data_IF_100815627624
#
_entry.id   IF_100815627624
#
_cell.length_a   1.000
_cell.length_b   1.000
_cell.length_c   1.000
_cell.angle_alpha   90.00
_cell.angle_beta   90.00
_cell.angle_gamma   90.00
#
_symmetry.space_group_name_H-M   'P 1'
#
loop_
_entity.id
_entity.type
_entity.pdbx_description
1 polymer ?
#
# COMPACT_ATOMS: atom_id res chain seq x y z
N UNK A 1 3.61 4.21 25.93
CA UNK A 1 2.88 3.34 25.89
C UNK A 1 2.05 2.17 26.92
N UNK A 2 0.92 2.45 27.19
CA UNK A 2 0.67 1.42 27.69
C UNK A 2 0.52 0.15 27.25
N UNK A 3 0.29 -1.08 27.70
CA UNK A 3 0.06 -2.23 27.38
C UNK A 3 -1.58 -2.70 26.71
N UNK A 4 -2.48 -1.92 27.36
CA UNK A 4 -4.07 -2.03 26.64
C UNK A 4 -3.87 -0.95 25.73
N UNK A 5 -3.24 -0.45 25.51
CA UNK A 5 -3.20 0.87 23.85
C UNK A 5 -2.04 0.02 22.84
N UNK A 6 -1.41 -0.19 23.23
CA UNK A 6 -0.26 -1.21 22.37
C UNK A 6 -1.18 -2.49 21.97
N UNK A 7 -2.31 -3.24 22.42
CA UNK A 7 -2.99 -4.67 22.03
C UNK A 7 -3.77 -3.95 21.50
N UNK A 8 -4.31 -2.26 21.23
CA UNK A 8 -5.31 -1.69 20.36
C UNK A 8 -4.80 -1.56 19.26
N UNK A 9 -3.25 -0.89 19.81
CA UNK A 9 -2.91 -0.42 18.14
C UNK A 9 -2.65 -2.00 17.43
N UNK A 10 -2.14 -3.03 17.91
CA UNK A 10 -1.68 -4.26 17.14
C UNK A 10 -2.79 -4.58 16.79
N UNK A 11 -4.18 -5.18 17.02
CA UNK A 11 -5.85 -5.44 16.32
C UNK A 11 -5.98 -4.63 15.59
N UNK A 12 -5.77 -3.22 15.77
CA UNK A 12 -6.58 -2.23 14.50
C UNK A 12 -5.50 -2.72 13.29
N UNK A 13 -3.91 -2.76 13.30
CA UNK A 13 -3.20 -2.22 12.08
C UNK A 13 -3.37 -4.34 11.70
N UNK A 14 -3.35 -5.37 12.54
CA UNK A 14 -3.70 -6.56 11.87
C UNK A 14 -5.03 -6.40 10.75
N UNK A 15 -6.26 -5.99 11.28
CA UNK A 15 -7.51 -5.94 10.74
C UNK A 15 -7.14 -4.32 9.71
N UNK A 16 -6.93 -4.01 9.60
CA UNK A 16 -5.90 -2.71 8.67
C UNK A 16 -5.16 -3.64 7.45
N UNK A 17 -4.13 -4.30 7.87
CA UNK A 17 -3.32 -5.11 7.14
C UNK A 17 -4.45 -6.06 6.28
N UNK A 18 -5.07 -6.84 6.86
CA UNK A 18 -5.90 -8.03 5.98
C UNK A 18 -6.95 -7.29 5.17
N UNK A 19 -7.39 -6.29 5.13
CA UNK A 19 -8.45 -5.87 4.61
C UNK A 19 -7.59 -5.69 3.01
N UNK A 20 -8.16 -5.76 2.00
CA UNK A 20 -7.63 -5.66 1.00
C UNK A 20 -7.52 -4.37 0.55
N UNK A 21 -6.58 -3.65 -0.53
CA UNK A 21 -6.03 -2.48 -0.61
C UNK A 21 -5.34 -2.54 -1.95
N UNK A 22 -4.87 -1.04 -2.15
CA UNK A 22 -3.72 -0.82 -2.99
C UNK A 22 -2.08 -1.40 -2.72
N UNK A 23 -2.10 -1.66 -1.73
CA UNK A 23 -0.67 -2.22 -1.68
C UNK A 23 -0.78 -4.34 -1.54
N UNK A 24 -2.47 -4.38 -0.94
CA UNK A 24 -2.21 -5.99 -0.93
C UNK A 24 -2.32 -6.08 -2.57
N UNK A 25 -2.78 -5.85 -3.42
CA UNK A 25 -3.19 -5.70 -5.12
C UNK A 25 -1.19 -5.58 -5.56
N UNK A 26 -1.04 -4.76 -5.01
CA UNK A 26 0.76 -4.45 -5.28
C UNK A 26 1.79 -5.90 -5.15
N UNK A 27 1.47 -5.78 -3.80
CA UNK A 27 1.96 -7.41 -3.66
C UNK A 27 2.20 -8.47 -3.71
N UNK A 28 0.81 -8.88 -4.04
CA UNK A 28 -0.04 -10.31 -5.39
C UNK A 28 0.29 -10.28 -6.19
N UNK A 29 0.35 -8.67 -7.10
CA UNK A 29 0.93 -8.87 -8.68
C UNK A 29 2.50 -8.61 -8.59
N UNK A 30 3.00 -8.22 -7.30
CA UNK A 30 4.36 -8.77 -7.81
C UNK A 30 4.81 -9.81 -7.48
N UNK A 31 4.13 -10.85 -6.40
CA UNK A 31 4.51 -12.33 -6.24
C UNK A 31 4.27 -13.42 -7.52
N UNK A 32 3.38 -12.77 -8.06
CA UNK A 32 3.18 -13.26 -9.29
C UNK A 32 3.67 -13.23 -10.91
N UNK A 33 4.65 -11.93 -10.30
CA UNK A 33 5.08 -11.51 -11.80
C UNK A 33 6.29 -11.66 -11.85
N UNK A 34 6.88 -11.35 -10.53
CA UNK A 34 8.38 -11.29 -10.35
C UNK A 34 8.96 -12.64 -9.50
N UNK A 35 8.08 -13.53 -8.98
CA UNK A 35 8.19 -14.87 -8.10
C UNK A 35 7.71 -14.12 -6.31
N UNK A 36 7.55 -14.63 -5.52
CA UNK A 36 7.40 -14.77 -4.25
C UNK A 36 8.69 -13.87 -3.25
N UNK A 37 10.28 -14.56 -3.79
CA UNK A 37 11.24 -13.80 -3.01
C UNK A 37 10.95 -12.10 -3.59
N UNK A 38 11.48 -11.82 -4.44
CA UNK A 38 11.34 -10.85 -5.33
C UNK A 38 10.62 -9.93 -5.19
N UNK A 39 9.27 -10.28 -4.58
CA UNK A 39 8.00 -9.57 -3.83
C UNK A 39 8.49 -8.81 -3.00
N UNK A 40 9.67 -8.98 -2.27
CA UNK A 40 10.13 -8.20 -1.40
C UNK A 40 10.21 -6.45 -1.28
N UNK A 41 10.95 -6.75 -2.47
CA UNK A 41 11.55 -5.33 -2.78
C UNK A 41 9.93 -4.27 -3.02
N UNK A 42 8.96 -4.68 -3.34
CA UNK A 42 7.77 -3.99 -3.62
C UNK A 42 7.73 -3.76 -2.12
N UNK A 43 7.49 -4.67 -1.36
CA UNK A 43 7.02 -4.51 0.21
C UNK A 43 7.73 -3.55 1.15
N UNK A 44 9.27 -3.61 0.75
CA UNK A 44 9.99 -3.10 1.57
C UNK A 44 9.98 -1.07 0.96
N UNK A 45 9.64 -1.39 -0.04
CA UNK A 45 8.83 0.05 -0.71
C UNK A 45 7.30 0.56 -0.10
N UNK A 46 6.52 -0.35 0.00
CA UNK A 46 5.45 0.05 1.11
C UNK A 46 5.84 -0.09 2.54
N UNK A 47 6.89 -0.17 3.12
CA UNK A 47 7.28 0.02 4.47
C UNK A 47 7.68 1.24 4.57
N UNK A 48 8.78 1.82 3.70
CA UNK A 48 9.05 2.89 3.64
C UNK A 48 8.44 4.23 3.43
N UNK A 49 7.00 3.98 2.50
CA UNK A 49 5.55 4.71 2.54
C UNK A 49 5.05 4.83 3.85
N UNK A 50 4.89 3.95 4.68
CA UNK A 50 3.76 3.74 5.97
C UNK A 50 5.27 4.76 6.93
N UNK A 51 6.37 4.48 6.97
CA UNK A 51 7.32 5.41 7.50
C UNK A 51 7.08 6.92 7.46
N UNK A 52 7.24 7.07 6.20
CA UNK A 52 6.94 8.44 5.52
C UNK A 52 5.64 9.10 6.72
N UNK A 53 4.61 8.34 6.15
CA UNK A 53 3.18 8.61 6.57
C UNK A 53 3.27 9.44 7.69
N UNK A 54 3.91 7.63 8.91
CA UNK A 54 4.21 8.27 10.21
C UNK A 54 4.94 9.37 10.68
N UNK A 55 6.30 9.98 9.60
CA UNK A 55 6.79 11.05 9.97
C UNK A 55 5.77 12.18 9.76
N UNK A 56 5.38 12.51 8.47
CA UNK A 56 4.56 13.76 8.32
C UNK A 56 3.22 13.65 9.59
N UNK A 57 2.81 12.40 10.05
CA UNK A 57 1.97 12.49 11.35
C UNK A 57 2.41 13.18 12.34
N UNK A 58 3.78 12.89 12.83
CA UNK A 58 4.68 13.00 13.62
C UNK A 58 5.51 14.33 13.91
N UNK A 59 5.54 15.14 12.61
CA UNK A 59 5.88 16.61 11.96
C UNK A 59 4.71 17.16 12.31
N UNK A 60 3.51 16.84 12.82
CA UNK A 60 2.01 17.90 13.20
C UNK A 60 1.97 17.88 11.84
N UNK A 61 2.18 17.61 10.61
CA UNK A 61 1.73 17.95 9.34
C UNK A 61 0.08 17.31 9.11
N UNK A 62 -0.59 15.94 10.19
CA UNK A 62 -1.58 15.93 9.95
C UNK A 62 -2.46 17.22 10.63
N UNK A 63 -1.66 17.97 11.59
CA UNK A 63 -3.04 19.27 11.98
C UNK A 63 -2.96 20.25 11.09
N UNK A 64 -1.85 20.16 10.37
CA UNK A 64 -1.75 21.52 9.07
C UNK A 64 -2.37 20.98 8.35
N UNK A 65 -2.66 20.03 7.62
CA UNK A 65 -3.37 19.36 6.51
C UNK A 65 -4.97 19.44 6.94
N UNK A 66 -4.93 18.84 7.98
CA UNK A 66 -6.17 18.86 8.96
C UNK A 66 -6.81 20.10 8.81
N UNK A 67 -6.00 21.28 9.20
CA UNK A 67 -6.12 22.72 8.83
C UNK A 67 -6.26 23.31 7.78
N UNK A 68 -5.92 22.35 7.04
CA UNK A 68 -6.00 23.63 5.51
C UNK A 68 -6.73 22.93 4.05
N UNK A 69 -7.78 23.32 4.15
CA UNK A 69 -8.70 22.47 2.96
C UNK A 69 -7.96 22.41 1.63
N UNK A 70 -7.11 23.17 1.33
CA UNK A 70 -6.65 23.13 0.29
C UNK A 70 -5.15 22.26 0.06
N UNK A 71 -4.56 22.07 1.42
CA UNK A 71 -3.67 20.81 1.50
C UNK A 71 -3.84 19.65 1.36
N UNK A 72 -4.97 19.21 2.11
CA UNK A 72 -5.83 18.24 1.73
C UNK A 72 -6.46 17.97 0.40
N UNK A 73 -7.19 18.63 -0.10
CA UNK A 73 -7.35 18.70 -1.46
C UNK A 73 -6.64 17.93 -2.69
N UNK A 74 -4.93 18.69 -2.44
CA UNK A 74 -4.18 18.80 -3.30
C UNK A 74 -3.84 17.17 -3.58
N UNK A 75 -3.23 16.63 -1.88
CA UNK A 75 -2.80 15.48 -1.45
C UNK A 75 -4.13 14.07 -2.58
N UNK A 76 -5.57 15.07 -2.05
CA UNK A 76 -6.40 13.56 -1.81
C UNK A 76 -6.17 13.54 -3.73
N UNK A 77 -6.38 14.86 -4.40
CA UNK A 77 -6.81 14.57 -5.64
C UNK A 77 -5.89 14.13 -6.45
N UNK A 78 -4.47 14.43 -6.35
CA UNK A 78 -3.37 13.55 -6.69
C UNK A 78 -2.97 12.31 -6.66
N UNK A 79 -3.60 11.78 -5.15
CA UNK A 79 -3.44 10.33 -4.99
C UNK A 79 -5.02 9.81 -6.29
N UNK A 80 -5.55 10.51 -6.27
CA UNK A 80 -6.87 10.14 -6.61
C UNK A 80 -6.88 9.97 -8.27
N UNK A 81 -6.06 10.95 -8.92
CA UNK A 81 -5.55 11.04 -10.34
C UNK A 81 -4.25 9.83 -10.85
N UNK A 82 -3.36 9.57 -10.01
CA UNK A 82 -2.68 8.42 -9.97
C UNK A 82 -3.08 7.41 -10.20
N UNK A 83 -3.91 7.00 -9.01
CA UNK A 83 -5.06 5.76 -9.44
C UNK A 83 -5.78 5.52 -10.37
N UNK A 84 -6.19 6.97 -10.76
CA UNK A 84 -7.11 6.23 -11.90
C UNK A 84 -5.63 6.16 -12.81
N UNK A 85 -4.79 6.94 -13.37
CA UNK A 85 -3.58 7.09 -14.63
C UNK A 85 -3.05 4.75 -14.17
N UNK A 86 -2.60 4.55 -13.08
CA UNK A 86 -2.30 3.22 -12.52
C UNK A 86 -3.15 2.63 -12.94
N UNK A 87 -4.39 2.43 -13.12
CA UNK A 87 -5.87 1.38 -13.23
C UNK A 87 -6.04 1.88 -14.83
N UNK A 88 -6.20 2.85 -15.22
CA UNK A 88 -5.94 2.96 -17.20
C UNK A 88 -4.52 2.36 -17.82
N UNK A 89 -3.82 2.02 -17.04
CA UNK A 89 -2.53 1.55 -17.68
C UNK A 89 -2.63 0.37 -17.26
N UNK A 90 -3.32 -0.36 -16.59
CA UNK A 90 -3.55 -1.82 -16.08
C UNK A 90 -4.66 -2.34 -17.19
N UNK A 91 -5.54 -1.62 -17.63
CA UNK A 91 -6.78 -1.87 -18.72
C UNK A 91 -6.81 -1.88 -19.83
N UNK A 92 -5.60 -1.03 -19.84
CA UNK A 92 -5.16 -1.07 -21.23
C UNK A 92 -3.95 -1.94 -21.86
N UNK A 93 -3.81 -2.93 -20.66
CA UNK A 93 -2.36 -3.61 -20.61
C UNK A 93 -2.42 -5.13 -21.91
N UNK A 94 -2.42 -4.96 -23.34
CA UNK A 94 -2.27 -6.28 -23.66
C UNK A 94 -1.46 -7.43 -22.99
N UNK A 95 -1.83 -8.84 -23.06
CA UNK A 95 -0.95 -9.86 -22.39
C UNK A 95 -0.11 -10.65 -23.57
N UNK A 96 1.08 -9.50 -23.97
CA UNK A 96 2.12 -10.27 -24.24
C UNK A 96 2.90 -11.00 -24.40
N UNK A 97 2.78 -12.41 -24.15
CA UNK A 97 3.91 -13.62 -22.97
C UNK A 97 5.32 -13.50 -23.70
N UNK A 98 5.32 -13.40 -24.57
CA UNK A 98 7.11 -12.97 -24.72
C UNK A 98 7.41 -11.69 -24.83
N UNK A 99 7.12 -10.79 -24.90
CA UNK A 99 7.46 -9.35 -24.24
C UNK A 99 7.31 -9.44 -23.05
N UNK A 100 6.51 -10.14 -22.16
CA UNK A 100 6.18 -9.89 -21.03
C UNK A 100 7.03 -11.29 -20.24
N UNK A 101 7.56 -12.35 -20.36
CA UNK A 101 8.35 -13.22 -19.84
C UNK A 101 10.12 -12.65 -20.24
N UNK A 102 10.20 -11.30 -21.28
CA UNK A 102 11.69 -10.61 -21.28
C UNK A 102 11.71 -9.43 -20.20
N UNK A 103 10.52 -8.86 -20.01
CA UNK A 103 10.13 -7.38 -19.29
C UNK A 103 9.96 -8.14 -17.73
N UNK A 104 9.71 -9.46 -17.45
CA UNK A 104 9.74 -9.91 -16.17
C UNK A 104 11.09 -10.26 -15.74
N UNK A 105 11.54 -10.88 -16.66
CA UNK A 105 13.23 -11.36 -16.08
C UNK A 105 14.27 -9.89 -16.07
N UNK A 106 13.85 -8.81 -16.63
CA UNK A 106 14.53 -7.56 -16.66
C UNK A 106 13.98 -6.10 -15.30
N UNK A 107 12.81 -6.56 -14.80
CA UNK A 107 12.17 -5.57 -13.97
C UNK A 107 13.50 -5.39 -12.94
N UNK A 108 14.44 -4.47 -12.36
CA UNK A 108 15.43 -4.48 -11.23
C UNK A 108 14.53 -4.14 -10.07
N UNK A 109 14.83 -4.46 -8.89
CA UNK A 109 14.92 -4.09 -7.75
C UNK A 109 14.35 -2.67 -7.15
N UNK A 110 14.97 -1.94 -7.56
CA UNK A 110 14.62 -0.74 -7.46
C UNK A 110 13.49 -0.43 -8.07
N UNK A 111 12.97 -0.49 -9.39
CA UNK A 111 11.46 -0.55 -10.31
C UNK A 111 10.63 -1.31 -9.22
N UNK A 112 10.56 -1.76 -8.68
CA UNK A 112 9.67 -2.85 -7.34
C UNK A 112 9.39 -2.49 -6.26
N UNK A 113 10.49 -1.76 -5.90
CA UNK A 113 10.42 -0.79 -4.52
C UNK A 113 10.06 0.70 -4.80
N UNK A 114 10.11 1.71 -6.13
CA UNK A 114 9.67 2.44 -6.24
C UNK A 114 8.58 2.49 -6.47
N UNK A 115 7.82 1.23 -7.20
CA UNK A 115 6.49 0.94 -7.09
C UNK A 115 5.79 0.98 -6.27
N UNK A 116 6.20 -0.19 -4.73
CA UNK A 116 5.31 0.04 -4.00
C UNK A 116 5.41 0.88 -3.16
N UNK A 117 6.65 1.96 -3.28
CA UNK A 117 6.31 3.21 -2.33
C UNK A 117 5.66 3.82 -2.65
N UNK A 118 5.51 4.15 -4.11
CA UNK A 118 4.37 5.54 -4.42
C UNK A 118 3.17 4.55 -4.45
N UNK A 119 2.66 3.25 -4.69
CA UNK A 119 1.19 2.69 -4.60
C UNK A 119 1.01 3.30 -3.07
N UNK A 120 1.65 2.86 -2.20
CA UNK A 120 1.41 3.19 -0.86
C UNK A 120 1.21 4.77 -0.46
N UNK A 121 2.36 5.58 -0.30
CA UNK A 121 2.38 6.81 -0.48
C UNK A 121 1.27 7.12 -0.72
N UNK A 122 0.39 7.00 -1.92
CA UNK A 122 -0.96 7.68 -2.54
C UNK A 122 -2.06 6.74 -2.37
N UNK A 123 -1.86 5.64 -1.17
CA UNK A 123 -3.03 4.63 -1.21
C UNK A 123 -3.81 5.44 -0.06
N UNK A 124 -5.33 6.13 -0.34
CA UNK A 124 -6.49 6.76 0.58
C UNK A 124 -6.43 5.92 1.97
N UNK A 125 -6.46 4.64 1.52
CA UNK A 125 -6.64 3.81 2.70
C UNK A 125 -5.72 4.05 3.87
N UNK A 126 -4.50 4.21 3.55
CA UNK A 126 -3.00 4.61 3.99
C UNK A 126 -3.27 5.82 5.02
N UNK A 127 -3.47 7.07 4.22
CA UNK A 127 -3.64 8.13 4.28
C UNK A 127 -4.66 8.52 5.60
N UNK A 128 -6.00 8.10 5.11
CA UNK A 128 -6.93 8.13 6.55
C UNK A 128 -6.59 7.36 7.61
N UNK A 129 -6.08 6.13 7.61
CA UNK A 129 -5.64 5.54 8.55
C UNK A 129 -4.61 6.03 9.44
N UNK A 130 -3.58 6.57 8.69
CA UNK A 130 -2.67 7.25 9.75
C UNK A 130 -2.99 8.74 9.70
N UNK A 131 -3.89 9.31 9.38
CA UNK A 131 -4.18 10.53 9.58
C UNK A 131 -5.20 10.79 10.75
N UNK A 132 -6.06 9.93 10.88
CA UNK A 132 -7.15 9.53 11.57
C UNK A 132 -6.66 8.67 12.66
N UNK A 133 -5.66 7.88 12.79
CA UNK A 133 -6.21 6.65 13.56
C UNK A 133 -5.02 7.03 14.57
N UNK A 134 -4.02 7.46 13.83
CA UNK A 134 -2.32 7.08 14.72
C UNK A 134 -2.67 8.59 15.66
N UNK A 135 -2.99 9.75 15.95
CA UNK A 135 -3.16 10.57 16.91
C UNK A 135 -3.89 10.38 18.09
N UNK A 136 -4.74 8.99 18.00
CA UNK A 136 -5.67 8.04 19.12
C UNK A 136 -4.71 7.64 19.92
N UNK A 137 -3.44 6.76 19.11
CA UNK A 137 -2.88 6.22 20.34
C UNK A 137 -1.28 6.79 20.75
N UNK A 138 -1.41 8.40 20.46
CA UNK A 138 -0.06 9.01 21.10
C UNK A 138 -0.87 9.69 22.10
N UNK A 139 0.02 9.97 23.09
CA UNK A 139 -0.24 10.84 24.33
C UNK A 139 0.65 11.38 24.40
N UNK A 140 0.45 13.25 23.96
CA UNK A 140 1.11 14.23 24.00
C UNK A 140 1.88 15.06 25.11
N UNK A 141 1.21 14.15 26.29
CA UNK A 141 1.89 14.66 27.48
C UNK A 141 3.09 13.73 28.12
N UNK A 142 3.57 12.26 27.12
CA UNK A 142 4.61 11.64 27.34
C UNK A 142 5.67 11.54 26.40
N UNK A 143 6.98 11.15 26.89
CA UNK A 143 7.67 11.41 25.81
C UNK A 143 7.75 10.96 24.36
N UNK A 144 7.75 11.77 23.23
CA UNK A 144 7.49 11.34 21.69
C UNK A 144 7.44 10.00 21.09
N UNK A 145 8.97 10.23 20.88
CA UNK A 145 10.03 9.48 20.39
C UNK A 145 9.41 8.23 20.69
N UNK A 146 9.71 8.42 21.67
CA UNK A 146 9.64 6.71 22.11
C UNK A 146 8.10 5.81 21.53
N UNK A 147 7.06 6.79 21.71
CA UNK A 147 5.94 6.93 21.37
C UNK A 147 5.85 5.96 19.47
N UNK A 148 6.20 7.17 18.90
CA UNK A 148 6.52 6.72 17.40
C UNK A 148 7.35 5.45 17.30
N UNK A 149 8.25 5.21 17.71
CA UNK A 149 9.25 4.17 17.69
C UNK A 149 8.39 2.76 18.15
N UNK A 150 7.41 2.55 19.27
CA UNK A 150 6.65 1.29 18.84
C UNK A 150 5.94 1.11 18.28
N UNK A 151 5.30 2.85 17.74
CA UNK A 151 4.00 2.26 16.82
C UNK A 151 5.02 2.05 15.36
N UNK A 152 5.50 2.68 15.19
CA UNK A 152 6.50 2.30 13.77
C UNK A 152 6.74 1.04 13.55
N UNK A 153 7.72 0.58 14.63
CA UNK A 153 8.19 -0.88 14.73
C UNK A 153 6.83 -2.00 14.75
N UNK A 154 5.66 -1.75 15.39
CA UNK A 154 4.42 -2.75 15.30
C UNK A 154 3.94 -2.40 14.18
N UNK A 155 3.48 -1.42 13.53
CA UNK A 155 2.74 -1.31 12.34
C UNK A 155 3.34 -1.30 10.81
N UNK A 156 5.00 -1.74 10.62
CA UNK A 156 5.93 -2.00 9.58
C UNK A 156 5.88 -3.82 10.08
N UNK A 157 5.92 -4.33 11.35
CA UNK A 157 6.17 -5.71 11.34
C UNK A 157 5.21 -6.42 10.91
N UNK A 158 3.80 -6.14 11.75
CA UNK A 158 2.46 -6.59 11.49
C UNK A 158 2.35 -6.61 9.44
N UNK A 159 2.59 -4.96 9.20
CA UNK A 159 2.01 -4.95 7.38
C UNK A 159 3.20 -5.99 6.87
N UNK A 160 4.71 -6.18 6.98
CA UNK A 160 5.18 -6.70 6.13
C UNK A 160 4.73 -8.40 6.41
N UNK A 161 4.63 -8.82 7.75
CA UNK A 161 4.14 -10.45 7.87
C UNK A 161 2.70 -10.48 7.18
N UNK A 162 1.92 -9.60 7.22
CA UNK A 162 0.55 -10.03 6.19
C UNK A 162 1.08 -9.78 4.87
N UNK A 163 1.34 -8.94 4.50
CA UNK A 163 1.86 -8.52 3.10
C UNK A 163 2.53 -10.02 2.66
N UNK A 164 3.61 -10.32 3.03
CA UNK A 164 4.72 -11.35 3.18
C UNK A 164 4.31 -12.91 2.77
N UNK A 165 3.64 -13.31 4.37
CA UNK A 165 3.09 -14.84 4.32
C UNK A 165 1.65 -14.69 3.91
N UNK A 166 0.94 -13.55 4.02
CA UNK A 166 -0.45 -13.76 3.51
C UNK A 166 -0.82 -13.44 2.35
N UNK A 167 -0.66 -12.33 1.65
CA UNK A 167 -0.98 -11.53 0.49
C UNK A 167 0.16 -12.53 -0.34
N UNK A 168 1.23 -12.13 -0.48
CA UNK A 168 2.31 -12.96 -1.32
C UNK A 168 2.19 -14.48 -1.47
N UNK A 169 2.15 -15.29 -0.32
CA UNK A 169 1.51 -16.58 -0.68
C UNK A 169 0.90 -17.11 -1.34
N UNK A 170 -0.16 -16.18 -0.86
CA UNK A 170 -2.37 -16.49 -1.61
C UNK A 170 -1.58 -16.64 -3.49
N UNK A 171 -0.93 -15.71 -3.42
CA UNK A 171 -0.21 -15.71 -5.24
C UNK A 171 -0.17 -16.61 -5.84
N UNK A 172 0.26 -17.75 -4.76
CA UNK A 172 1.19 -18.94 -5.44
C UNK A 172 0.09 -20.13 -5.64
N UNK A 173 -1.52 -19.69 -4.86
CA UNK A 173 -2.62 -20.26 -5.07
C UNK A 173 -3.18 -20.05 -6.31
N UNK A 174 -2.94 -18.86 -6.90
CA UNK A 174 -3.34 -17.79 -8.72
C UNK A 174 -2.62 -18.55 -9.55
N UNK A 175 -1.57 -19.38 -9.15
CA UNK A 175 -0.33 -19.23 -10.30
C UNK A 175 -0.85 -19.72 -11.51
N UNK A 176 -1.97 -20.41 -11.56
CA UNK A 176 -2.56 -21.35 -12.54
C UNK A 176 -3.22 -20.50 -13.40
N UNK A 177 -4.09 -19.16 -13.05
CA UNK A 177 -4.88 -18.33 -13.71
C UNK A 177 -3.42 -16.96 -14.16
N UNK A 178 -2.46 -17.01 -14.04
CA UNK A 178 -1.54 -16.02 -14.50
C UNK A 178 -0.55 -16.64 -15.54
N UNK A 179 -0.86 -17.89 -15.80
CA UNK A 179 -0.04 -18.68 -16.77
C UNK A 179 -0.39 -18.56 -18.26
N UNK A 180 -1.87 -18.44 -18.17
CA UNK A 180 -2.63 -18.03 -19.14
C UNK A 180 -3.10 -17.00 -19.61
N UNK A 181 -3.41 -16.18 -20.88
CA UNK A 181 -3.41 -14.85 -21.27
C UNK A 181 -4.69 -14.60 -21.16
N UNK A 182 -5.59 -15.25 -20.99
CA UNK A 182 -7.28 -15.37 -20.39
C UNK A 182 -6.81 -14.52 -19.04
N UNK A 183 -6.23 -15.52 -18.11
CA UNK A 183 -6.38 -15.21 -16.94
C UNK A 183 -5.51 -14.06 -16.28
N UNK A 184 -4.70 -13.59 -17.07
CA UNK A 184 -3.90 -11.84 -17.20
C UNK A 184 -4.84 -11.39 -17.02
N UNK A 185 -5.68 -11.34 -18.67
CA UNK A 185 -6.71 -10.30 -19.07
C UNK A 185 -7.39 -9.62 -17.28
N UNK A 186 -8.35 -10.84 -17.55
CA UNK A 186 -8.89 -10.79 -15.87
C UNK A 186 -8.25 -10.10 -14.96
N UNK A 187 -7.30 -10.49 -14.41
CA UNK A 187 -6.43 -10.14 -13.52
C UNK A 187 -6.32 -8.73 -13.92
N UNK A 188 -5.35 -8.36 -15.14
CA UNK A 188 -5.46 -6.94 -15.07
C UNK A 188 -6.50 -6.04 -15.20
N UNK A 189 -7.42 -6.55 -15.70
CA UNK A 189 -8.79 -5.60 -15.45
C UNK A 189 -9.19 -5.76 -13.50
N UNK A 190 -9.20 -6.62 -13.64
CA UNK A 190 -10.25 -6.49 -11.95
C UNK A 190 -9.44 -5.95 -10.94
N UNK A 191 -7.96 -6.09 -11.06
CA UNK A 191 -6.92 -4.73 -10.73
C UNK A 191 -7.07 -3.23 -11.45
N UNK A 192 -7.26 -2.92 -12.51
CA UNK A 192 -7.49 -2.07 -13.13
C UNK A 192 -8.56 -1.39 -12.87
N UNK A 193 -9.87 -2.12 -12.81
CA UNK A 193 -11.18 -1.39 -12.02
C UNK A 193 -11.16 -0.80 -10.50
N UNK A 194 -10.47 -1.77 -9.53
CA UNK A 194 -10.07 -1.72 -8.38
C UNK A 194 -9.50 -0.45 -8.36
N UNK A 195 -8.22 -0.19 -8.96
CA UNK A 195 -7.38 1.44 -8.43
C UNK A 195 -8.17 2.06 -9.20
N UNK A 196 -8.82 1.94 -10.07
CA UNK A 196 -10.01 3.76 -10.97
C UNK A 196 -11.03 3.62 -9.88
N UNK A 197 -11.81 2.37 -8.94
CA UNK A 197 -12.87 2.74 -8.16
C UNK A 197 -12.55 3.28 -7.19
N UNK A 198 -11.33 3.18 -6.64
CA UNK A 198 -10.58 3.76 -5.27
C UNK A 198 -10.22 5.07 -5.40
N UNK A 199 -9.57 5.24 -6.87
CA UNK A 199 -9.11 6.43 -7.25
C UNK A 199 -10.46 7.55 -7.39
N UNK A 200 -11.63 6.98 -7.71
CA UNK A 200 -12.86 7.57 -7.99
C UNK A 200 -13.78 7.92 -6.37
N UNK A 201 -13.57 7.08 -5.79
CA UNK A 201 -13.87 7.26 -4.37
C UNK A 201 -12.89 8.28 -3.60
N UNK A 202 -11.69 8.22 -3.69
CA UNK A 202 -11.09 8.91 -3.12
C UNK A 202 -11.14 10.64 -3.64
N UNK A 203 -11.17 10.33 -5.00
CA UNK A 203 -11.63 12.09 -5.67
C UNK A 203 -12.81 12.40 -4.55
N UNK A 204 -13.91 11.71 -4.27
CA UNK A 204 -15.56 11.90 -4.61
C UNK A 204 -15.41 12.24 -2.49
N UNK A 205 -14.86 11.31 -1.70
CA UNK A 205 -14.60 11.40 -0.23
C UNK A 205 -14.11 12.66 0.63
#
# INVERSE_FOLDING_TARGET
MTFSVWLALLGAQALISFSPGAGAVNTMSNSLTVGFRRSMWGILGQQVALLVHIAVVAAGVGLLVASSPVAFNVIRFGGAAYLVYLGIRKLLQRPDLEEQAAVRQAEGAFSLFRRGLWVNLLNPKAIVFFLAFIPQFIKPSEPLLGQYGVLAGTVVAIDVLVMWFFYAAAAKSFRRFTQNPRGQIVLNRVFGLLFVAVGILLAVA
#
